data_IF_716030012685
#
_entry.id   IF_716030012685
#
_cell.length_a   1.000
_cell.length_b   1.000
_cell.length_c   1.000
_cell.angle_alpha   90.00
_cell.angle_beta   90.00
_cell.angle_gamma   90.00
#
_symmetry.space_group_name_H-M   'P 1'
#
loop_
_entity.id
_entity.type
_entity.pdbx_description
1 polymer ?
#
# COMPACT_ATOMS: atom_id res chain seq x y z
N UNK A 1 -7.20 26.46 -9.00
CA UNK A 1 -9.28 25.98 -8.93
C UNK A 1 -9.44 26.55 -7.33
N UNK A 2 -10.31 27.14 -6.94
CA UNK A 2 -10.38 27.22 -5.49
C UNK A 2 -11.99 26.69 -5.65
N UNK A 3 -11.65 25.42 -4.33
CA UNK A 3 -13.03 24.81 -3.88
C UNK A 3 -13.97 25.72 -3.11
N UNK A 4 -15.07 24.64 -2.56
CA UNK A 4 -15.77 25.89 -2.12
C UNK A 4 -15.58 26.01 -0.59
N UNK A 5 -14.17 25.89 -0.18
CA UNK A 5 -13.95 26.74 0.54
C UNK A 5 -12.96 27.95 0.73
N UNK A 6 -12.86 28.39 -0.53
CA UNK A 6 -11.54 29.19 -1.11
C UNK A 6 -10.09 28.19 -1.25
N UNK A 7 -9.84 27.04 -0.98
CA UNK A 7 -8.83 26.83 -1.08
C UNK A 7 -8.26 26.35 -2.55
N UNK A 8 -6.83 26.54 -2.94
CA UNK A 8 -6.19 26.56 -4.35
C UNK A 8 -6.12 24.93 -4.38
N UNK A 9 -6.95 24.44 -5.22
CA UNK A 9 -7.02 22.70 -5.66
C UNK A 9 -6.17 22.89 -7.15
N UNK A 10 -6.08 21.72 -7.63
CA UNK A 10 -5.75 21.00 -8.59
C UNK A 10 -6.85 21.32 -9.32
N UNK A 11 -7.02 21.49 -10.68
CA UNK A 11 -8.16 21.16 -11.92
C UNK A 11 -7.90 19.52 -12.10
N UNK A 12 -7.08 19.22 -11.66
CA UNK A 12 -6.98 17.50 -11.79
C UNK A 12 -6.26 16.68 -11.04
N UNK A 13 -5.94 15.64 -10.34
CA UNK A 13 -4.98 14.85 -9.59
C UNK A 13 -5.61 14.45 -8.55
N UNK A 14 -4.51 13.96 -7.71
CA UNK A 14 -4.72 13.70 -5.84
C UNK A 14 -4.39 14.86 -5.18
N UNK A 15 -4.99 14.99 -4.36
CA UNK A 15 -4.88 15.46 -3.11
C UNK A 15 -5.12 15.08 -1.83
N UNK A 16 -3.94 15.33 -1.07
CA UNK A 16 -3.91 14.82 0.57
C UNK A 16 -4.25 15.88 1.36
N UNK A 17 -4.88 15.53 2.60
CA UNK A 17 -4.82 17.18 3.45
C UNK A 17 -3.58 16.76 5.19
N UNK A 18 -3.08 17.31 5.12
CA UNK A 18 -2.27 17.30 6.57
C UNK A 18 -1.64 18.26 7.01
N UNK A 19 -2.34 17.95 8.42
CA UNK A 19 -2.62 19.22 9.05
C UNK A 19 -3.31 20.32 9.07
N UNK A 20 -4.74 20.05 8.47
CA UNK A 20 -5.66 20.99 7.14
C UNK A 20 -4.79 21.68 6.27
N UNK A 21 -4.09 21.27 6.21
CA UNK A 21 -3.34 21.52 4.84
C UNK A 21 -3.36 20.87 3.61
N UNK A 22 -4.21 21.24 2.27
CA UNK A 22 -4.34 20.12 1.04
C UNK A 22 -2.88 20.66 0.51
N UNK A 23 -2.41 19.24 0.18
CA UNK A 23 -0.93 19.19 -0.92
C UNK A 23 -1.64 18.21 -2.03
N UNK A 24 -0.91 18.67 -3.43
CA UNK A 24 -0.96 17.67 -3.92
C UNK A 24 -0.22 16.49 -3.79
N UNK A 25 -0.52 15.42 -4.23
CA UNK A 25 -0.27 14.44 -3.96
C UNK A 25 -0.29 13.37 -4.46
N UNK A 26 0.37 11.87 -4.58
CA UNK A 26 0.77 10.84 -5.41
C UNK A 26 0.88 9.10 -4.15
N UNK A 27 0.64 8.30 -4.70
CA UNK A 27 1.30 7.22 -4.37
C UNK A 27 2.88 7.26 -4.35
N UNK A 28 3.42 7.37 -2.84
CA UNK A 28 4.23 6.87 -2.67
C UNK A 28 5.53 5.75 -3.68
N UNK A 29 6.11 6.10 -4.59
CA UNK A 29 6.97 4.84 -5.32
C UNK A 29 7.92 3.94 -4.46
N UNK A 30 7.44 2.90 -4.52
CA UNK A 30 8.35 1.67 -3.14
C UNK A 30 8.01 1.88 -2.14
N UNK A 31 7.59 2.81 -1.82
CA UNK A 31 6.77 3.06 -0.40
C UNK A 31 5.42 2.77 0.31
N UNK A 32 5.25 1.78 -0.59
CA UNK A 32 3.35 1.53 -0.59
C UNK A 32 3.29 1.17 1.40
N UNK A 33 2.45 1.85 2.19
CA UNK A 33 1.28 2.72 1.64
C UNK A 33 0.77 3.88 1.58
N UNK A 34 2.42 4.05 1.81
CA UNK A 34 2.74 5.85 2.04
C UNK A 34 2.07 6.76 0.77
N UNK A 35 1.84 7.98 1.43
CA UNK A 35 1.34 9.01 0.11
C UNK A 35 2.58 10.14 -0.06
N UNK A 36 2.92 10.45 -1.45
CA UNK A 36 3.93 11.34 -1.35
C UNK A 36 3.44 12.59 -1.21
N UNK A 37 3.59 13.72 -0.61
CA UNK A 37 2.81 15.30 -0.52
C UNK A 37 4.13 16.05 -1.42
N UNK A 38 3.42 16.74 -2.32
CA UNK A 38 3.97 17.63 -3.53
C UNK A 38 3.82 19.07 -2.65
N UNK A 39 4.39 19.52 -2.29
CA UNK A 39 4.42 21.13 -1.79
C UNK A 39 4.65 21.96 -2.83
N UNK A 40 3.53 23.09 -3.61
CA UNK A 40 4.28 24.04 -4.28
C UNK A 40 5.42 24.89 -3.81
N UNK A 41 6.17 25.30 -5.35
CA UNK A 41 7.43 26.38 -4.92
C UNK A 41 7.15 27.44 -4.05
N UNK A 42 7.16 27.80 -3.03
CA UNK A 42 7.36 28.57 -2.19
C UNK A 42 6.10 28.67 -0.92
N UNK A 43 6.11 26.88 -0.81
CA UNK A 43 5.40 27.11 0.25
C UNK A 43 6.18 26.40 1.25
N UNK A 44 5.61 26.36 2.20
CA UNK A 44 6.40 25.35 3.71
C UNK A 44 6.52 23.99 3.60
N UNK A 45 7.83 23.16 3.63
CA UNK A 45 7.70 21.72 3.78
C UNK A 45 7.12 21.40 5.05
N UNK A 46 5.92 20.21 4.42
CA UNK A 46 5.02 19.65 5.44
C UNK A 46 6.18 19.24 6.84
N UNK A 47 5.42 19.76 7.75
CA UNK A 47 6.33 19.89 9.30
C UNK A 47 6.46 18.22 9.58
N UNK A 48 7.67 18.21 9.99
CA UNK A 48 7.58 16.40 10.58
C UNK A 48 7.53 15.43 9.34
N UNK A 49 7.78 15.86 8.11
CA UNK A 49 8.19 14.66 7.01
C UNK A 49 9.49 14.74 6.42
N UNK A 50 9.86 14.15 6.34
CA UNK A 50 11.47 13.69 5.86
C UNK A 50 10.78 14.26 4.10
N UNK A 51 11.96 15.13 3.49
CA UNK A 51 11.98 14.97 1.65
C UNK A 51 12.56 13.58 1.67
N UNK A 52 12.45 13.15 0.12
CA UNK A 52 12.66 12.30 -0.67
C UNK A 52 12.57 12.88 -1.95
N UNK A 53 13.91 12.35 -3.02
CA UNK A 53 14.10 12.81 -3.86
C UNK A 53 13.46 11.19 -4.67
N UNK A 54 12.74 11.84 -5.70
CA UNK A 54 12.09 10.42 -6.69
C UNK A 54 13.21 10.35 -8.14
N UNK A 55 12.75 8.81 -8.24
CA UNK A 55 13.82 8.88 -9.72
C UNK A 55 13.65 10.07 -11.04
N UNK A 56 12.51 10.78 -10.82
CA UNK A 56 12.31 11.90 -11.79
C UNK A 56 13.28 13.34 -11.53
N UNK A 57 13.67 13.14 -9.94
CA UNK A 57 14.66 14.90 -9.88
C UNK A 57 13.35 15.48 -8.70
N UNK A 58 11.93 15.13 -8.22
CA UNK A 58 10.62 15.68 -8.44
C UNK A 58 11.28 15.54 -6.50
N UNK A 59 11.01 16.19 -5.19
CA UNK A 59 11.29 16.16 -3.84
C UNK A 59 9.60 16.13 -3.41
N UNK A 60 9.66 15.11 -2.84
CA UNK A 60 8.36 14.86 -2.33
C UNK A 60 8.50 14.66 -1.08
N UNK A 61 7.20 14.39 -0.07
CA UNK A 61 7.13 14.17 1.74
C UNK A 61 6.64 13.15 1.46
N UNK A 62 6.74 11.65 1.55
CA UNK A 62 6.15 10.58 2.35
C UNK A 62 5.19 10.76 3.52
N UNK A 63 4.33 10.76 3.48
CA UNK A 63 3.13 10.51 4.66
C UNK A 63 2.94 9.24 5.02
N UNK A 64 2.76 8.74 5.75
CA UNK A 64 1.97 7.79 6.02
C UNK A 64 0.41 7.93 6.51
N UNK A 65 -0.69 6.67 5.81
CA UNK A 65 -1.85 7.06 5.80
C UNK A 65 -2.67 7.88 6.79
N UNK A 66 -2.02 7.15 8.48
CA UNK A 66 -3.05 7.62 9.56
C UNK A 66 -2.44 8.94 9.82
N UNK A 67 -1.33 9.64 9.26
CA UNK A 67 -1.36 10.79 9.31
C UNK A 67 -2.10 12.24 8.62
N UNK A 68 -2.91 11.29 7.73
CA UNK A 68 -3.61 12.08 6.47
C UNK A 68 -4.69 12.54 7.05
N UNK A 69 -5.73 13.36 6.90
CA UNK A 69 -7.12 13.60 7.35
C UNK A 69 -8.14 13.51 5.95
N UNK A 70 -7.39 13.46 4.73
CA UNK A 70 -7.74 13.15 3.90
C UNK A 70 -7.01 13.09 2.75
N UNK A 71 -7.51 11.84 2.25
CA UNK A 71 -6.76 11.99 0.95
C UNK A 71 -7.78 11.59 -0.36
N UNK A 72 -7.73 12.45 -1.48
CA UNK A 72 -8.70 12.09 -2.77
C UNK A 72 -8.43 12.43 -4.07
N UNK A 73 -8.87 11.31 -5.22
CA UNK A 73 -8.80 12.25 -6.44
C UNK A 73 -10.15 13.43 -6.68
N UNK A 74 -9.43 14.63 -7.42
CA UNK A 74 -10.10 15.75 -7.99
C UNK A 74 -10.06 15.43 -9.12
N UNK A 75 -11.60 15.87 -9.93
CA UNK A 75 -11.72 16.18 -11.10
C UNK A 75 -12.67 17.62 -11.18
N UNK A 76 -12.88 17.83 -12.38
CA UNK A 76 -13.60 19.05 -12.08
C UNK A 76 -14.58 19.23 -13.43
N UNK A 77 -15.39 19.84 -13.61
CA UNK A 77 -16.84 19.65 -14.70
C UNK A 77 -17.14 20.71 -14.80
N UNK A 78 -17.64 21.21 -15.90
CA UNK A 78 -17.89 22.32 -16.44
C UNK A 78 -18.85 22.24 -17.82
N UNK A 79 -19.92 23.43 -18.00
CA UNK A 79 -20.80 23.16 -18.90
C UNK A 79 -20.16 24.77 -20.35
N UNK A 80 -20.31 24.44 -21.64
CA UNK A 80 -20.41 25.64 -21.98
C UNK A 80 -21.75 25.52 -23.46
N UNK A 81 -22.49 26.60 -23.64
CA UNK A 81 -23.82 26.57 -24.49
C UNK A 81 -24.07 25.03 -24.23
N UNK A 82 -24.54 24.80 -22.94
CA UNK A 82 -25.41 23.14 -22.41
C UNK A 82 -24.34 22.50 -22.73
N UNK A 83 -23.34 21.96 -23.19
CA UNK A 83 -22.22 20.76 -23.55
C UNK A 83 -21.46 20.63 -22.38
N UNK A 84 -21.62 19.52 -22.01
CA UNK A 84 -20.59 19.12 -21.24
C UNK A 84 -19.07 18.97 -21.06
N UNK A 85 -18.28 19.20 -20.37
CA UNK A 85 -16.86 19.39 -20.51
C UNK A 85 -15.68 18.62 -19.08
N UNK A 86 -15.06 17.35 -18.99
CA UNK A 86 -14.08 17.70 -17.98
C UNK A 86 -12.86 18.96 -18.22
N UNK A 87 -12.93 19.28 -16.95
CA UNK A 87 -11.50 20.68 -16.82
C UNK A 87 -10.12 19.61 -16.87
N UNK A 88 -9.30 20.68 -18.06
CA UNK A 88 -7.88 19.83 -18.23
C UNK A 88 -6.96 20.66 -17.42
N UNK A 89 -7.10 22.15 -17.97
CA UNK A 89 -6.15 23.56 -17.19
C UNK A 89 -7.21 24.15 -17.12
N UNK A 90 -6.80 24.98 -15.99
CA UNK A 90 -7.88 26.62 -15.59
C UNK A 90 -6.56 27.84 -15.68
N UNK A 91 -6.87 28.87 -16.08
CA UNK A 91 -5.87 30.18 -15.73
C UNK A 91 -7.23 30.97 -15.10
N UNK A 92 -6.49 32.51 -14.86
CA UNK A 92 -7.42 33.14 -14.06
C UNK A 92 -8.60 33.15 -14.81
N UNK A 93 -8.17 33.65 -16.53
CA UNK A 93 -9.01 34.36 -17.49
C UNK A 93 -9.79 33.09 -18.35
N UNK A 94 -9.07 31.63 -18.07
CA UNK A 94 -9.43 30.79 -19.36
C UNK A 94 -9.96 29.26 -18.37
N UNK A 95 -11.06 28.33 -19.13
CA UNK A 95 -10.59 27.29 -18.47
C UNK A 95 -10.77 26.25 -20.05
N UNK A 96 -9.68 25.35 -20.11
CA UNK A 96 -9.51 24.44 -21.03
C UNK A 96 -10.58 22.71 -20.89
N UNK A 97 -11.05 22.79 -21.44
CA UNK A 97 -11.81 21.44 -21.16
C UNK A 97 -12.16 20.12 -22.16
N UNK A 98 -11.99 18.85 -21.98
CA UNK A 98 -11.96 17.69 -22.85
C UNK A 98 -13.35 17.33 -22.76
N UNK A 99 -13.85 17.78 -23.77
CA UNK A 99 -15.58 16.83 -24.43
C UNK A 99 -15.78 15.80 -23.97
N UNK A 100 -16.95 15.84 -22.76
CA UNK A 100 -17.50 14.73 -22.39
C UNK A 100 -19.23 14.35 -23.47
N UNK A 101 -19.49 15.12 -23.90
CA UNK A 101 -20.74 15.19 -24.85
C UNK A 101 -20.44 14.13 -26.33
N UNK A 102 -21.78 13.87 -26.92
CA UNK A 102 -21.53 13.11 -28.20
C UNK A 102 -22.27 14.06 -29.22
N UNK A 103 -22.39 14.87 -29.17
CA UNK A 103 -23.14 16.22 -30.17
C UNK A 103 -22.08 16.37 -31.13
N UNK A 104 -21.75 15.36 -32.55
CA UNK A 104 -20.60 15.17 -33.10
C UNK A 104 -20.66 16.85 -34.14
N UNK A 105 -21.98 17.36 -34.34
CA UNK A 105 -21.95 18.62 -34.89
C UNK A 105 -21.21 19.55 -34.26
N UNK A 106 -21.76 19.93 -33.20
CA UNK A 106 -20.83 20.83 -32.22
C UNK A 106 -19.59 20.73 -31.81
N UNK A 107 -19.38 19.59 -31.87
CA UNK A 107 -17.91 19.22 -31.77
C UNK A 107 -16.84 19.98 -32.49
N UNK A 108 -17.44 19.49 -33.87
CA UNK A 108 -16.13 19.52 -35.52
C UNK A 108 -16.81 21.39 -35.05
N UNK A 109 -17.33 22.07 -35.05
CA UNK A 109 -17.75 23.34 -34.77
C UNK A 109 -16.82 24.38 -34.76
N UNK A 110 -16.96 23.60 -32.76
CA UNK A 110 -16.71 24.77 -32.11
C UNK A 110 -14.88 24.05 -30.88
N UNK A 111 -14.39 22.80 -31.28
CA UNK A 111 -13.40 21.92 -30.67
C UNK A 111 -12.45 21.72 -31.57
N UNK A 112 -11.30 21.71 -31.14
CA UNK A 112 -10.22 21.03 -31.61
C UNK A 112 -10.12 19.73 -31.68
N UNK A 113 -9.72 18.81 -32.73
CA UNK A 113 -9.67 17.47 -31.89
C UNK A 113 -8.36 17.36 -32.04
N UNK A 114 -7.98 16.43 -30.92
CA UNK A 114 -6.97 16.05 -30.52
C UNK A 114 -6.96 14.06 -30.28
N UNK A 115 -6.20 13.61 -31.43
CA UNK A 115 -6.30 12.32 -30.91
C UNK A 115 -7.96 11.86 -31.18
N UNK A 116 -8.50 10.71 -30.08
CA UNK A 116 -9.40 10.34 -30.24
C UNK A 116 -10.98 11.80 -29.63
N UNK A 117 -10.57 12.39 -29.35
CA UNK A 117 -11.40 13.48 -28.10
C UNK A 117 -11.38 14.72 -28.47
N UNK A 118 -12.21 15.59 -28.27
CA UNK A 118 -12.28 17.22 -28.65
C UNK A 118 -12.20 17.75 -27.53
N UNK A 119 -11.20 18.97 -27.47
CA UNK A 119 -10.79 19.76 -26.18
C UNK A 119 -10.93 21.30 -26.79
N UNK A 120 -11.38 22.08 -26.23
CA UNK A 120 -11.70 23.70 -26.46
C UNK A 120 -10.98 24.40 -25.07
N UNK A 121 -10.92 25.69 -25.43
CA UNK A 121 -10.80 26.94 -24.78
C UNK A 121 -11.48 28.00 -24.18
N UNK A 122 -11.90 27.85 -23.45
CA UNK A 122 -13.11 29.13 -23.33
C UNK A 122 -13.04 29.69 -22.00
N UNK A 123 -13.65 31.36 -22.59
CA UNK A 123 -13.14 32.57 -21.34
C UNK A 123 -14.27 31.64 -19.78
N UNK A 124 -13.53 32.40 -18.67
CA UNK A 124 -14.39 32.02 -17.56
C UNK A 124 -15.84 31.92 -17.08
N UNK A 125 -16.08 33.52 -17.59
CA UNK A 125 -16.67 34.16 -17.61
C UNK A 125 -18.32 33.64 -18.15
N UNK A 126 -17.91 32.62 -19.52
CA UNK A 126 -18.66 31.90 -20.20
C UNK A 126 -19.30 30.41 -19.89
N UNK A 127 -18.65 30.04 -19.07
CA UNK A 127 -18.94 28.61 -18.09
C UNK A 127 -19.76 28.75 -17.59
N UNK A 128 -20.78 27.61 -17.60
CA UNK A 128 -21.34 27.24 -16.17
C UNK A 128 -21.46 26.25 -15.41
N UNK A 129 -22.41 25.78 -14.73
CA UNK A 129 -22.37 24.81 -13.84
C UNK A 129 -20.51 24.07 -13.45
N UNK A 130 -19.49 25.18 -12.87
CA UNK A 130 -18.27 24.92 -12.59
C UNK A 130 -18.31 23.91 -11.11
N UNK A 131 -17.98 22.95 -11.46
CA UNK A 131 -18.44 21.28 -9.92
C UNK A 131 -17.29 20.64 -9.81
N UNK A 132 -16.77 20.48 -8.85
CA UNK A 132 -16.07 19.70 -8.30
C UNK A 132 -16.22 18.81 -7.47
N UNK A 133 -15.69 17.61 -8.55
CA UNK A 133 -16.04 15.91 -7.79
C UNK A 133 -14.83 15.45 -7.10
N UNK A 134 -14.93 14.56 -6.00
CA UNK A 134 -14.18 13.96 -5.22
C UNK A 134 -14.52 12.79 -4.76
N UNK A 135 -13.37 12.08 -5.16
CA UNK A 135 -13.20 10.52 -5.34
C UNK A 135 -12.10 10.34 -4.10
N UNK A 136 -13.04 9.31 -2.70
CA UNK A 136 -12.24 9.27 -1.35
C UNK A 136 -11.12 7.91 -2.05
N UNK A 137 -9.65 8.22 -1.85
CA UNK A 137 -8.72 7.06 -1.72
C UNK A 137 -8.17 6.41 -0.35
N UNK A 138 -8.36 7.68 0.79
CA UNK A 138 -8.05 7.24 1.74
C UNK A 138 -9.01 5.99 2.54
N UNK A 139 -10.03 5.98 2.64
CA UNK A 139 -11.11 4.91 3.03
C UNK A 139 -10.33 3.49 2.34
N UNK A 140 -10.74 3.77 0.97
CA UNK A 140 -10.42 2.24 0.13
C UNK A 140 -8.83 2.03 0.79
N UNK A 141 -7.82 2.90 0.82
CA UNK A 141 -6.54 1.84 1.11
C UNK A 141 -7.02 1.84 2.35
N UNK A 142 -7.56 1.81 3.54
CA UNK A 142 -7.29 1.35 5.13
C UNK A 142 -7.79 0.22 4.91
N UNK A 143 -9.25 0.18 3.91
CA UNK A 143 -10.08 -1.09 3.88
C UNK A 143 -8.81 -2.31 3.46
N UNK A 144 -8.26 -1.24 2.43
CA UNK A 144 -7.06 -2.37 1.47
C UNK A 144 -6.09 -2.98 3.19
N UNK A 145 -5.06 -1.87 3.31
CA UNK A 145 -4.58 -2.60 4.87
C UNK A 145 -5.03 -3.23 5.86
N UNK A 146 -6.06 -2.85 5.92
CA UNK A 146 -6.90 -4.02 7.51
C UNK A 146 -7.60 -5.30 6.55
N UNK A 147 -7.22 -5.39 5.45
CA UNK A 147 -7.59 -6.75 4.64
C UNK A 147 -6.26 -7.47 4.91
N UNK A 148 -5.58 -6.65 4.15
CA UNK A 148 -3.98 -7.09 3.91
C UNK A 148 -3.32 -7.58 5.41
N UNK A 149 -4.01 -6.97 6.46
CA UNK A 149 -3.31 -7.48 7.99
C UNK A 149 -4.32 -8.59 8.69
N UNK A 150 -5.68 -8.59 7.83
CA UNK A 150 -6.13 -9.89 8.64
C UNK A 150 -5.37 -10.77 7.62
N UNK A 151 -5.15 -11.12 6.51
CA UNK A 151 -4.36 -12.16 5.34
C UNK A 151 -3.42 -12.33 6.34
N UNK A 152 -2.85 -11.61 6.85
CA UNK A 152 -1.71 -11.86 7.81
C UNK A 152 -1.53 -12.70 9.06
N UNK A 153 -2.10 -12.23 9.75
CA UNK A 153 -2.69 -12.62 10.98
C UNK A 153 -2.11 -13.84 11.76
N UNK A 154 -2.33 -14.23 11.08
CA UNK A 154 -1.95 -16.07 11.04
C UNK A 154 -0.54 -16.81 10.56
N UNK A 155 -0.06 -15.78 9.48
CA UNK A 155 0.97 -16.04 8.66
C UNK A 155 2.63 -16.08 10.22
N UNK A 156 2.95 -17.12 9.52
CA UNK A 156 4.49 -16.80 10.53
C UNK A 156 5.27 -16.12 10.20
N UNK A 157 6.16 -15.49 11.38
CA UNK A 157 6.86 -14.17 10.96
C UNK A 157 7.84 -14.48 11.50
N UNK A 158 9.25 -13.79 11.27
CA UNK A 158 10.37 -14.13 11.86
C UNK A 158 11.22 -12.94 12.57
N UNK A 159 12.02 -12.86 13.87
CA UNK A 159 12.69 -12.08 14.25
C UNK A 159 13.73 -12.20 14.63
N UNK A 160 14.45 -11.40 14.71
CA UNK A 160 16.08 -11.31 15.72
C UNK A 160 16.07 -10.39 16.31
N UNK A 161 16.92 -10.89 17.40
CA UNK A 161 17.10 -9.82 18.75
C UNK A 161 18.58 -9.15 18.41
N UNK A 162 19.18 -8.04 18.68
CA UNK A 162 20.26 -7.76 18.07
C UNK A 162 19.96 -6.59 19.26
N UNK A 163 21.22 -6.42 20.19
CA UNK A 163 21.61 -5.74 21.54
C UNK A 163 20.51 -5.71 22.58
N UNK A 164 19.90 -6.82 22.66
CA UNK A 164 18.62 -6.75 23.45
C UNK A 164 17.46 -5.88 22.47
N UNK A 165 17.30 -5.87 21.83
CA UNK A 165 16.40 -5.00 20.71
C UNK A 165 15.35 -6.44 19.84
N UNK A 166 14.40 -6.45 19.47
CA UNK A 166 13.95 -7.33 18.47
C UNK A 166 13.60 -6.23 17.22
N UNK A 167 13.77 -7.29 16.32
CA UNK A 167 13.76 -6.32 14.86
C UNK A 167 13.06 -7.11 14.25
N UNK A 168 12.22 -7.38 13.27
CA UNK A 168 11.64 -8.10 11.99
C UNK A 168 12.28 -8.64 11.05
N UNK A 169 12.71 -9.78 11.40
CA UNK A 169 13.83 -10.33 10.03
C UNK A 169 13.44 -11.48 9.37
N UNK A 170 14.39 -11.45 8.57
CA UNK A 170 14.34 -12.64 7.22
C UNK A 170 14.05 -13.78 8.52
N UNK A 171 13.21 -15.01 7.41
CA UNK A 171 13.17 -16.34 8.10
C UNK A 171 13.90 -17.34 7.71
N UNK A 172 15.37 -17.07 6.43
CA UNK A 172 16.47 -17.78 6.33
C UNK A 172 17.58 -16.65 5.96
N UNK A 173 18.45 -16.94 5.80
CA UNK A 173 19.85 -16.22 5.92
C UNK A 173 19.96 -16.31 4.45
N UNK A 174 20.75 -15.01 3.45
CA UNK A 174 21.00 -14.75 2.26
C UNK A 174 22.30 -16.01 2.08
N UNK A 175 22.64 -15.98 0.74
CA UNK A 175 23.53 -16.79 0.49
C UNK A 175 25.23 -16.78 0.40
N UNK A 176 25.39 -15.97 1.61
CA UNK A 176 26.59 -14.52 2.52
C UNK A 176 26.36 -15.11 3.88
N UNK A 177 24.94 -16.21 3.78
CA UNK A 177 24.97 -16.17 5.83
C UNK A 177 24.52 -14.98 6.42
N UNK A 178 24.14 -13.89 6.00
CA UNK A 178 23.11 -13.16 6.73
C UNK A 178 22.18 -12.81 6.48
N UNK A 179 21.73 -12.63 7.76
CA UNK A 179 20.05 -12.38 8.40
C UNK A 179 19.82 -10.56 7.96
N UNK A 180 18.83 -10.51 6.76
CA UNK A 180 18.32 -9.29 6.77
C UNK A 180 17.56 -8.88 8.35
N UNK A 181 17.39 -7.37 8.71
CA UNK A 181 16.64 -7.04 9.73
C UNK A 181 15.76 -5.59 9.26
N UNK A 182 15.16 -5.13 9.40
CA UNK A 182 14.05 -4.55 9.32
C UNK A 182 14.13 -3.46 10.17
N UNK A 183 14.62 -2.14 10.12
CA UNK A 183 14.84 -1.51 11.60
C UNK A 183 14.29 -0.05 11.48
N UNK A 184 13.53 0.09 10.36
CA UNK A 184 12.99 1.47 10.19
C UNK A 184 14.04 2.43 9.97
N UNK A 185 13.82 3.53 10.42
CA UNK A 185 14.52 4.83 10.64
C UNK A 185 15.73 4.71 11.81
N UNK A 186 15.63 3.67 12.52
CA UNK A 186 16.74 3.06 14.01
C UNK A 186 17.96 2.64 13.27
N UNK A 187 18.85 3.09 13.10
CA UNK A 187 20.06 2.52 12.56
C UNK A 187 20.86 2.25 13.59
N UNK A 188 21.01 0.70 13.65
CA UNK A 188 21.84 0.15 14.75
C UNK A 188 23.16 -0.20 14.19
N UNK A 189 24.08 0.40 16.07
CA UNK A 189 25.36 0.53 15.49
C UNK A 189 25.72 -0.79 15.28
N UNK A 190 26.86 -1.09 14.33
CA UNK A 190 28.25 -2.29 13.90
C UNK A 190 27.21 -3.44 13.06
N UNK A 191 26.07 -3.10 12.14
CA UNK A 191 25.32 -3.52 11.27
C UNK A 191 25.52 -3.42 9.96
N UNK A 192 25.82 -3.56 8.71
CA UNK A 192 25.96 -3.16 7.47
C UNK A 192 25.00 -2.58 6.63
N UNK A 193 24.58 -1.84 6.37
CA UNK A 193 23.29 -1.16 5.94
C UNK A 193 22.99 -2.68 4.73
N UNK A 194 21.91 -3.01 4.16
CA UNK A 194 21.85 -3.89 2.71
C UNK A 194 22.38 -2.75 1.44
N UNK A 195 22.93 -3.53 0.75
CA UNK A 195 23.58 -2.76 -0.29
C UNK A 195 22.36 -2.60 -1.07
N UNK A 196 21.50 -3.70 -1.79
CA UNK A 196 20.65 -4.11 -2.27
C UNK A 196 19.50 -3.10 -2.15
N UNK A 197 19.53 -2.69 -0.62
CA UNK A 197 18.25 -1.63 -0.65
C UNK A 197 18.61 -0.28 0.19
N UNK A 198 18.38 0.84 -0.95
CA UNK A 198 19.20 2.08 -0.69
C UNK A 198 18.04 2.76 0.03
N UNK A 199 16.94 2.40 0.44
CA UNK A 199 15.91 3.43 1.37
C UNK A 199 15.48 2.70 2.27
N UNK A 200 15.16 1.25 2.35
CA UNK A 200 13.92 1.26 3.42
C UNK A 200 14.27 1.01 5.02
N UNK A 201 15.77 1.26 4.84
CA UNK A 201 16.07 0.71 6.90
C UNK A 201 16.75 -0.77 7.29
N UNK A 202 16.64 -1.48 5.73
CA UNK A 202 17.38 -2.78 6.30
C UNK A 202 19.14 -3.21 6.39
N UNK A 203 19.06 -3.82 7.40
CA UNK A 203 20.38 -3.97 7.92
C UNK A 203 20.83 -5.67 7.68
N UNK A 204 22.08 -6.20 7.49
CA UNK A 204 22.63 -7.10 7.20
C UNK A 204 23.09 -7.91 8.80
N UNK A 205 23.13 -8.99 9.77
CA UNK A 205 23.67 -9.24 10.68
C UNK A 205 24.02 -10.67 10.33
N UNK A 206 25.30 -11.12 10.74
CA UNK A 206 25.22 -12.80 10.97
C UNK A 206 24.78 -13.19 12.22
N UNK A 207 24.33 -14.41 11.77
CA UNK A 207 23.53 -15.18 13.22
C UNK A 207 24.06 -14.75 14.54
N UNK A 208 25.78 -15.22 14.63
CA UNK A 208 26.66 -14.92 15.40
C UNK A 208 25.99 -13.89 15.81
N UNK A 209 26.15 -12.76 15.23
CA UNK A 209 26.24 -11.28 16.13
C UNK A 209 24.56 -11.19 16.87
N UNK A 210 23.47 -12.23 16.83
CA UNK A 210 22.33 -12.03 17.40
C UNK A 210 21.96 -12.90 18.58
N UNK A 211 21.60 -12.03 19.72
CA UNK A 211 20.97 -12.67 21.02
C UNK A 211 20.03 -13.94 20.65
N UNK A 212 18.97 -13.58 19.59
CA UNK A 212 18.29 -14.51 19.03
C UNK A 212 17.75 -14.73 17.56
N UNK A 213 17.48 -15.30 17.11
CA UNK A 213 16.94 -15.63 15.52
C UNK A 213 15.75 -16.67 15.70
N UNK A 214 14.68 -16.02 15.56
CA UNK A 214 13.22 -17.58 15.45
C UNK A 214 11.96 -16.83 14.99
N UNK A 215 11.28 -17.75 14.95
CA UNK A 215 9.84 -17.68 13.85
C UNK A 215 8.91 -18.07 14.86
N UNK A 216 7.78 -16.69 14.71
CA UNK A 216 6.36 -16.77 15.47
C UNK A 216 6.10 -17.58 14.48
N UNK A 217 5.03 -18.57 14.68
CA UNK A 217 3.69 -19.10 14.38
C UNK A 217 2.60 -19.71 14.19
N UNK A 218 1.57 -19.47 14.12
CA UNK A 218 -0.12 -20.32 14.87
C UNK A 218 0.34 -21.71 14.60
N UNK A 219 -0.14 -22.64 15.79
CA UNK A 219 -0.96 -23.88 15.64
C UNK A 219 -2.49 -23.96 15.98
N UNK A 220 -2.73 -24.86 15.68
CA UNK A 220 -4.54 -25.11 16.41
C UNK A 220 -4.95 -26.47 16.19
N UNK A 221 -6.13 -27.07 16.55
CA UNK A 221 -6.40 -28.35 16.18
C UNK A 221 -7.81 -28.13 15.71
N UNK A 222 -8.16 -29.05 14.69
CA UNK A 222 -9.58 -28.78 14.21
C UNK A 222 -9.86 -30.63 13.84
N UNK A 223 -11.04 -30.93 14.25
CA UNK A 223 -11.77 -32.10 14.43
C UNK A 223 -10.80 -32.95 15.03
N UNK A 224 -10.06 -32.61 15.70
CA UNK A 224 -8.66 -33.61 16.43
C UNK A 224 -7.73 -33.72 15.70
N UNK A 225 -7.19 -33.04 14.29
CA UNK A 225 -6.07 -32.83 13.62
C UNK A 225 -5.02 -31.91 13.98
N UNK A 226 -3.94 -32.08 14.09
CA UNK A 226 -2.89 -31.18 14.48
C UNK A 226 -2.53 -29.64 12.63
N UNK A 227 -2.33 -28.77 13.05
CA UNK A 227 -2.57 -27.57 11.80
C UNK A 227 -1.48 -26.78 12.15
N UNK A 228 -0.48 -26.26 11.21
CA UNK A 228 -0.18 -24.94 11.46
C UNK A 228 -0.75 -23.79 10.66
N UNK A 229 -0.98 -22.94 11.03
CA UNK A 229 -1.72 -22.01 10.00
C UNK A 229 -0.50 -21.11 9.35
N UNK A 230 -0.88 -20.76 8.40
CA UNK A 230 0.17 -20.01 7.03
C UNK A 230 -0.45 -18.79 6.87
N UNK A 231 -0.98 -18.19 7.32
CA UNK A 231 -1.90 -16.99 6.73
C UNK A 231 -3.80 -16.94 7.43
N UNK A 232 -4.57 -16.19 6.57
CA UNK A 232 -5.32 -16.18 6.79
C UNK A 232 -6.23 -15.94 5.36
N UNK A 233 -7.41 -16.51 5.08
CA UNK A 233 -8.38 -16.29 3.82
C UNK A 233 -9.41 -15.80 3.67
N UNK A 234 -9.91 -14.59 3.47
CA UNK A 234 -11.79 -14.37 3.74
C UNK A 234 -11.77 -14.03 5.11
N UNK A 235 -10.72 -14.01 6.17
CA UNK A 235 -11.09 -14.11 7.47
C UNK A 235 -10.92 -15.14 8.27
N UNK A 236 -10.79 -16.33 7.17
CA UNK A 236 -10.67 -18.31 8.16
C UNK A 236 -9.34 -17.83 7.86
N UNK A 237 -8.86 -18.81 9.06
CA UNK A 237 -7.81 -19.69 8.79
C UNK A 237 -6.93 -20.27 7.80
N UNK A 238 -6.23 -20.07 7.24
CA UNK A 238 -5.48 -20.85 6.30
C UNK A 238 -4.71 -22.01 7.18
N UNK A 239 -4.90 -22.85 6.92
CA UNK A 239 -3.86 -24.02 7.84
C UNK A 239 -3.45 -25.34 6.89
N UNK A 240 -2.25 -25.73 6.82
CA UNK A 240 -0.97 -26.97 6.80
C UNK A 240 -1.55 -27.93 7.81
N UNK A 241 -1.89 -29.20 7.45
CA UNK A 241 -2.18 -30.34 8.09
C UNK A 241 -0.57 -31.45 8.51
N UNK A 242 -0.42 -31.05 9.93
CA UNK A 242 0.95 -31.32 10.36
C UNK A 242 0.74 -32.97 10.95
N UNK A 243 -0.68 -33.68 10.90
CA UNK A 243 -0.34 -35.21 11.34
C UNK A 243 -0.02 -36.34 11.01
N UNK A 244 0.64 -36.04 9.71
CA UNK A 244 0.93 -36.98 8.87
C UNK A 244 0.18 -38.09 8.34
N UNK A 245 -1.23 -38.50 8.88
CA UNK A 245 -2.22 -39.31 8.58
C UNK A 245 -2.83 -39.27 7.25
N UNK A 246 -2.88 -39.54 6.42
CA UNK A 246 -3.39 -39.90 5.28
C UNK A 246 -4.88 -40.51 5.04
N UNK A 247 -5.28 -41.12 6.19
CA UNK A 247 -6.46 -41.12 6.24
C UNK A 247 -7.58 -40.28 6.94
N UNK A 248 -6.70 -39.56 7.72
CA UNK A 248 -7.44 -38.33 8.47
C UNK A 248 -7.53 -36.95 7.16
N UNK A 249 -6.65 -36.93 6.21
CA UNK A 249 -6.83 -36.17 5.02
C UNK A 249 -8.06 -36.52 3.99
N UNK A 250 -7.45 -37.33 3.50
CA UNK A 250 -8.93 -38.19 3.03
C UNK A 250 -10.19 -38.27 3.72
N UNK A 251 -10.46 -38.83 4.52
CA UNK A 251 -11.94 -38.50 5.25
C UNK A 251 -12.68 -37.13 5.73
N UNK A 252 -11.08 -36.11 5.72
CA UNK A 252 -12.10 -34.68 6.07
C UNK A 252 -11.77 -33.96 4.85
N UNK A 253 -11.91 -34.38 3.66
CA UNK A 253 -11.30 -33.99 2.14
C UNK A 253 -10.60 -32.39 2.04
N UNK A 254 -9.25 -33.10 3.01
CA UNK A 254 -8.53 -31.57 2.55
C UNK A 254 -7.80 -30.73 1.70
N UNK A 255 -7.96 -30.06 0.96
CA UNK A 255 -7.29 -29.59 -0.40
C UNK A 255 -5.45 -30.21 -0.29
N UNK A 256 -5.39 -30.89 -1.45
CA UNK A 256 -4.05 -31.15 -2.02
C UNK A 256 -3.35 -30.10 -2.65
N UNK A 257 -2.11 -29.59 -1.91
CA UNK A 257 -1.57 -27.89 -2.49
C UNK A 257 -0.14 -28.50 -3.07
N UNK A 258 -0.06 -28.28 -3.73
CA UNK A 258 1.65 -28.36 -4.55
C UNK A 258 2.70 -27.53 -3.76
N UNK A 259 3.94 -28.17 -3.11
CA UNK A 259 4.44 -27.22 -2.44
C UNK A 259 6.18 -27.67 -3.25
N UNK A 260 7.07 -26.55 -2.69
CA UNK A 260 8.29 -27.19 -3.87
C UNK A 260 9.12 -28.97 -3.39
N UNK A 261 8.78 -29.01 -2.47
CA UNK A 261 9.30 -30.22 -2.28
C UNK A 261 8.78 -31.08 -2.41
N UNK A 262 7.08 -30.95 -2.05
CA UNK A 262 5.91 -32.49 -1.43
C UNK A 262 4.45 -31.71 -1.66
N UNK A 263 3.68 -33.03 -1.72
CA UNK A 263 2.16 -32.38 -1.40
C UNK A 263 2.29 -32.07 -0.40
N UNK A 264 1.08 -31.02 0.11
CA UNK A 264 0.31 -30.43 2.00
C UNK A 264 -0.53 -30.90 1.66
N UNK A 265 -1.51 -30.95 2.72
CA UNK A 265 -2.84 -30.86 3.00
C UNK A 265 -2.90 -29.55 3.75
N UNK A 266 -4.38 -29.19 3.35
CA UNK A 266 -4.42 -27.78 3.38
C UNK A 266 -5.77 -27.73 4.15
N UNK A 267 -6.74 -26.73 4.60
CA UNK A 267 -8.34 -26.15 4.60
C UNK A 267 -7.69 -24.86 5.37
N UNK A 268 -9.38 -24.28 5.37
CA UNK A 268 -9.52 -22.72 5.28
C UNK A 268 -10.58 -22.97 6.47
N UNK A 269 -10.51 -22.63 7.36
CA UNK A 269 -11.59 -22.87 8.50
C UNK A 269 -12.17 -21.44 9.53
N UNK A 270 -13.13 -21.60 9.98
CA UNK A 270 -13.34 -20.01 11.07
C UNK A 270 -12.69 -20.57 12.29
N UNK A 271 -12.01 -19.15 12.91
CA UNK A 271 -11.70 -19.18 14.07
C UNK A 271 -12.11 -19.97 15.25
N UNK A 272 -14.21 -19.66 15.07
CA UNK A 272 -14.27 -20.40 16.18
C UNK A 272 -14.28 -21.84 16.33
N UNK A 273 -14.05 -22.39 15.35
CA UNK A 273 -14.45 -23.64 14.93
C UNK A 273 -13.09 -24.58 15.48
N UNK A 274 -11.85 -24.40 15.43
CA UNK A 274 -10.65 -24.45 15.89
C UNK A 274 -10.39 -24.62 17.37
N UNK A 275 -9.11 -25.78 17.87
CA UNK A 275 -9.22 -25.65 19.34
C UNK A 275 -8.18 -25.16 19.28
N UNK A 276 -7.42 -25.14 20.36
CA UNK A 276 -5.48 -25.02 20.97
C UNK A 276 -5.18 -24.19 20.36
N UNK A 277 -5.91 -23.13 19.65
CA UNK A 277 -5.24 -21.88 18.75
C UNK A 277 -4.15 -20.86 19.90
N UNK A 278 -2.74 -21.27 19.38
CA UNK A 278 -2.01 -20.65 20.39
C UNK A 278 -0.64 -20.12 19.15
N UNK A 279 -0.01 -18.87 19.62
CA UNK A 279 1.15 -18.40 19.24
C UNK A 279 2.33 -19.36 19.54
N UNK A 280 3.02 -19.93 18.63
CA UNK A 280 4.19 -20.89 18.98
C UNK A 280 5.83 -19.97 18.84
N UNK A 281 7.07 -20.05 19.08
CA UNK A 281 7.94 -19.41 19.08
C UNK A 281 9.05 -21.27 18.50
N UNK A 282 9.79 -20.97 17.86
CA UNK A 282 10.31 -21.95 17.52
C UNK A 282 11.92 -20.85 16.74
N UNK A 283 13.00 -21.28 17.44
CA UNK A 283 14.54 -21.06 17.45
C UNK A 283 14.82 -21.34 15.48
N UNK A 284 15.43 -20.36 14.61
CA UNK A 284 15.80 -20.75 13.45
C UNK A 284 17.23 -20.83 13.34
N UNK A 285 17.88 -21.78 13.03
CA UNK A 285 18.96 -22.34 12.58
C UNK A 285 20.13 -21.81 11.94
N UNK A 286 21.09 -21.23 12.43
CA UNK A 286 22.17 -20.77 11.53
C UNK A 286 22.97 -21.05 10.38
N UNK A 287 22.20 -22.76 10.53
CA UNK A 287 23.00 -23.36 9.50
C UNK A 287 22.63 -23.14 7.88
N UNK A 288 23.82 -22.69 7.19
CA UNK A 288 23.76 -22.78 5.90
C UNK A 288 23.30 -23.35 4.58
N UNK A 289 23.06 -22.94 3.71
CA UNK A 289 22.40 -23.67 2.19
C UNK A 289 23.87 -23.72 1.58
#
# INVERSE_FOLDING_TARGET
>A
MTDVAGHLVPVKGEVAVFRGWPYRARAAAGLWPYVELLPEPGHPAPEGLTPREAANGSVGYPAPPERLEAWYAVRWTFRWHDEPFECAAATPATLTGDYLGSHGQFAKEHLRRRGIRYRGVFPRDEVAELEEHREDLLQPLHALMRRLAEVDHFSPKAYAVYQGRTYPAAGEADAAGLVALTTGPDRPEGLVADPRDSGSGQFLAAPEQLDAWYRTHWTFRWKGGPFDAVGTVDGRIKGIYTGGSWGFADNHMLTEERAPERFRYTMVVDPDSVTDLAQQRSDLPADHA
#
